data_IF_829999506772
#
_entry.id   IF_829999506772
#
_cell.length_a   1.000
_cell.length_b   1.000
_cell.length_c   1.000
_cell.angle_alpha   90.00
_cell.angle_beta   90.00
_cell.angle_gamma   90.00
#
_symmetry.space_group_name_H-M   'P 1'
#
loop_
_entity.id
_entity.type
_entity.pdbx_description
1 polymer ?
#
# COMPACT_ATOMS: atom_id res chain seq x y z
N UNK A 1 16.73 28.57 -5.52
CA UNK A 1 17.25 27.34 -4.73
C UNK A 1 17.40 28.31 -3.17
N UNK A 2 16.07 27.94 -2.69
CA UNK A 2 15.58 28.16 -1.09
C UNK A 2 16.16 27.20 -0.63
N UNK A 3 17.60 27.03 -0.05
CA UNK A 3 18.14 26.19 1.24
C UNK A 3 19.07 27.27 1.73
N UNK A 4 18.37 28.29 2.46
CA UNK A 4 19.51 28.74 3.39
C UNK A 4 18.53 29.20 4.51
N UNK A 5 17.86 28.63 5.30
CA UNK A 5 17.25 28.24 6.40
C UNK A 5 16.45 27.24 7.39
N UNK A 6 16.64 26.08 6.89
CA UNK A 6 16.01 24.79 6.80
C UNK A 6 16.96 23.92 7.18
N UNK A 7 16.77 23.45 8.44
CA UNK A 7 17.64 21.71 9.12
C UNK A 7 17.27 20.78 8.09
N UNK A 8 18.68 20.56 7.75
CA UNK A 8 18.60 19.58 6.27
C UNK A 8 17.44 18.16 7.18
N UNK A 9 17.50 18.15 7.80
CA UNK A 9 16.26 16.75 8.61
C UNK A 9 15.26 16.91 8.57
N UNK A 10 14.67 18.39 8.93
CA UNK A 10 13.65 19.08 8.34
C UNK A 10 12.85 18.65 7.06
N UNK A 11 14.14 19.40 6.15
CA UNK A 11 13.93 19.50 4.52
C UNK A 11 13.72 17.86 3.94
N UNK A 12 14.63 16.81 4.92
CA UNK A 12 14.21 15.48 3.68
C UNK A 12 12.83 14.92 4.69
N UNK A 13 12.90 15.39 5.95
CA UNK A 13 11.42 14.68 6.65
C UNK A 13 10.08 15.06 6.04
N UNK A 14 9.80 16.82 5.65
CA UNK A 14 9.17 17.19 4.45
C UNK A 14 9.09 16.67 3.31
N UNK A 15 10.04 16.23 2.68
CA UNK A 15 9.76 15.99 1.75
C UNK A 15 9.55 14.35 1.47
N UNK A 16 9.72 13.56 2.72
CA UNK A 16 8.71 12.60 3.06
C UNK A 16 7.67 12.68 3.28
N UNK A 17 7.55 12.63 3.80
CA UNK A 17 6.32 13.22 4.24
C UNK A 17 4.97 13.65 3.01
N UNK A 18 5.53 14.77 2.41
CA UNK A 18 4.78 15.06 0.95
C UNK A 18 4.68 14.18 -0.16
N UNK A 19 5.42 13.10 -0.20
CA UNK A 19 5.15 11.94 -1.51
C UNK A 19 5.10 11.08 -0.80
N UNK A 20 4.74 10.73 0.40
CA UNK A 20 4.40 9.43 1.57
C UNK A 20 2.78 10.09 1.15
N UNK A 21 2.55 11.34 1.07
CA UNK A 21 1.15 11.91 1.35
C UNK A 21 0.51 12.24 -0.33
N UNK A 22 1.11 12.45 -1.46
CA UNK A 22 1.04 12.74 -2.62
C UNK A 22 0.84 11.38 -3.40
N UNK A 23 1.16 10.18 -2.99
CA UNK A 23 1.62 8.72 -3.61
C UNK A 23 0.21 8.87 -2.88
N UNK A 24 -0.15 8.59 -1.33
CA UNK A 24 -1.25 7.81 -0.42
C UNK A 24 -2.85 8.12 -1.29
N UNK A 25 -2.67 9.92 -1.82
CA UNK A 25 -3.69 10.15 -2.46
C UNK A 25 -4.03 10.19 -3.85
N UNK A 26 -2.93 9.74 -4.81
CA UNK A 26 -2.98 9.25 -5.87
C UNK A 26 -3.89 8.22 -6.10
N UNK A 27 -3.79 7.55 -5.35
CA UNK A 27 -4.87 5.67 -5.49
C UNK A 27 -5.93 6.04 -4.64
N UNK A 28 -6.09 6.79 -3.17
CA UNK A 28 -7.74 6.98 -2.66
C UNK A 28 -8.67 7.55 -3.73
N UNK A 29 -7.86 8.98 -4.45
CA UNK A 29 -8.95 9.28 -5.29
C UNK A 29 -9.51 8.69 -6.43
N UNK A 30 -9.02 7.79 -7.08
CA UNK A 30 -9.68 7.32 -8.03
C UNK A 30 -10.74 5.82 -7.05
N UNK A 31 -10.48 5.58 -5.81
CA UNK A 31 -10.85 4.26 -4.90
C UNK A 31 -12.24 4.95 -4.62
N UNK A 32 -11.65 6.42 -4.20
CA UNK A 32 -13.59 7.04 -3.60
C UNK A 32 -14.14 7.34 -4.25
N UNK A 33 -13.60 7.91 -5.94
CA UNK A 33 -15.01 7.86 -6.88
C UNK A 33 -15.44 6.97 -7.32
N UNK A 34 -15.32 5.64 -7.27
CA UNK A 34 -15.24 4.67 -7.84
C UNK A 34 -16.12 4.42 -6.66
N UNK A 35 -16.46 3.81 -5.39
CA UNK A 35 -17.11 3.69 -4.02
C UNK A 35 -17.78 4.69 -4.29
N UNK A 36 -18.07 5.74 -4.80
CA UNK A 36 -19.07 6.62 -4.92
C UNK A 36 -19.93 6.11 -6.11
N UNK A 37 -19.71 6.16 -7.05
CA UNK A 37 -20.15 5.77 -8.12
C UNK A 37 -20.82 4.30 -7.63
N UNK A 38 -20.31 3.52 -7.68
CA UNK A 38 -21.16 2.27 -7.26
C UNK A 38 -22.23 2.40 -5.79
N UNK A 39 -22.01 3.45 -4.73
CA UNK A 39 -23.12 3.38 -3.83
C UNK A 39 -24.01 4.26 -4.24
N UNK A 40 -24.35 5.14 -5.75
CA UNK A 40 -25.13 5.55 -6.53
C UNK A 40 -26.18 4.35 -7.02
N UNK A 41 -25.32 3.43 -7.69
CA UNK A 41 -26.27 2.13 -8.15
C UNK A 41 -26.69 1.25 -7.35
N UNK A 42 -25.68 0.95 -6.30
CA UNK A 42 -25.89 -0.35 -5.50
C UNK A 42 -26.37 0.06 -3.75
N UNK A 43 -27.71 -0.25 -3.98
CA UNK A 43 -28.10 -0.20 -2.97
C UNK A 43 -27.45 -1.00 -1.34
N UNK A 44 -27.60 -0.10 -0.35
CA UNK A 44 -26.49 -0.24 0.93
C UNK A 44 -27.31 -0.79 1.80
N UNK A 45 -27.28 -2.79 0.83
CA UNK A 45 -27.78 -3.83 1.93
C UNK A 45 -26.49 -4.51 2.55
N UNK A 46 -26.43 -5.09 3.97
CA UNK A 46 -25.78 -5.83 4.84
C UNK A 46 -25.75 -7.08 4.40
N UNK A 47 -24.41 -7.60 3.86
CA UNK A 47 -23.89 -9.05 3.30
C UNK A 47 -24.71 -9.90 4.29
N UNK A 48 -25.51 -10.90 3.93
CA UNK A 48 -25.60 -11.97 4.87
C UNK A 48 -24.56 -13.09 4.87
N UNK A 49 -24.09 -13.77 5.74
CA UNK A 49 -23.12 -14.58 5.58
C UNK A 49 -23.80 -15.73 5.27
N UNK A 50 -25.49 -16.24 4.99
CA UNK A 50 -25.84 -17.72 4.16
C UNK A 50 -25.23 -18.07 2.76
N UNK A 51 -24.54 -16.28 2.25
CA UNK A 51 -24.00 -17.08 0.86
C UNK A 51 -22.50 -16.23 0.75
N UNK A 52 -21.58 -16.59 1.17
CA UNK A 52 -20.27 -16.02 1.26
C UNK A 52 -19.87 -16.08 0.18
N UNK A 53 -20.45 -17.58 -0.90
CA UNK A 53 -19.98 -17.55 -2.87
C UNK A 53 -19.87 -16.53 -3.54
N UNK A 54 -21.72 -15.46 -3.14
CA UNK A 54 -22.09 -14.66 -4.04
C UNK A 54 -21.04 -13.19 -3.96
N UNK A 55 -20.74 -12.74 -2.35
CA UNK A 55 -19.94 -11.61 -2.36
C UNK A 55 -18.02 -11.69 -2.09
N UNK A 56 -17.82 -13.10 -2.45
CA UNK A 56 -16.13 -13.73 -2.46
C UNK A 56 -15.49 -13.15 -1.00
N UNK A 57 -16.18 -12.73 0.00
CA UNK A 57 -15.56 -12.41 0.97
C UNK A 57 -15.55 -13.62 2.09
N UNK A 58 -14.69 -14.76 1.87
CA UNK A 58 -14.99 -16.16 2.94
C UNK A 58 -14.80 -15.88 3.89
N UNK A 59 -15.20 -16.46 5.34
CA UNK A 59 -15.46 -16.63 6.06
C UNK A 59 -13.94 -17.16 7.09
N UNK A 60 -13.18 -15.31 7.41
CA UNK A 60 -11.33 -16.49 8.13
C UNK A 60 -10.63 -15.28 6.81
N UNK A 61 -11.12 -14.74 5.82
CA UNK A 61 -10.24 -13.39 5.56
C UNK A 61 -10.10 -12.40 6.70
N UNK A 62 -9.10 -10.93 6.05
CA UNK A 62 -9.09 -10.12 7.22
C UNK A 62 -10.14 -9.14 6.76
N UNK A 63 -10.75 -9.10 8.38
CA UNK A 63 -11.82 -7.93 8.65
C UNK A 63 -13.25 -8.85 8.36
N UNK A 64 -13.31 -10.09 7.96
CA UNK A 64 -14.59 -10.43 7.74
C UNK A 64 -15.82 -10.38 8.66
N UNK A 65 -15.58 -10.41 9.75
CA UNK A 65 -16.42 -10.30 10.30
C UNK A 65 -16.89 -8.67 10.49
N UNK A 66 -15.95 -7.91 10.18
CA UNK A 66 -16.59 -6.63 10.06
C UNK A 66 -17.17 -6.15 8.84
N UNK A 67 -17.11 -6.96 7.63
CA UNK A 67 -17.42 -7.02 6.57
C UNK A 67 -19.13 -7.39 6.70
N UNK A 68 -19.63 -8.32 7.54
CA UNK A 68 -20.86 -9.08 7.86
C UNK A 68 -21.85 -8.27 8.82
N UNK A 69 -21.02 -7.48 9.61
CA UNK A 69 -21.78 -6.21 10.68
C UNK A 69 -21.86 -4.77 10.14
N UNK A 70 -20.81 -4.40 10.09
CA UNK A 70 -20.28 -3.18 9.42
C UNK A 70 -19.62 -3.12 8.16
N UNK A 71 -20.24 -2.97 6.66
CA UNK A 71 -19.57 -3.24 5.12
C UNK A 71 -18.90 -1.88 5.13
N UNK A 72 -19.60 -0.50 5.61
CA UNK A 72 -18.90 0.56 5.63
C UNK A 72 -17.51 0.58 6.22
N UNK A 73 -17.59 0.29 7.52
CA UNK A 73 -16.51 0.32 8.20
C UNK A 73 -15.06 -0.82 7.16
N UNK A 74 -15.53 -1.67 7.12
CA UNK A 74 -14.82 -3.02 6.15
C UNK A 74 -14.29 -1.83 4.71
N UNK A 75 -15.28 -1.43 4.10
CA UNK A 75 -14.51 -0.48 2.94
C UNK A 75 -13.37 0.65 3.37
N UNK A 76 -13.61 1.48 4.80
CA UNK A 76 -13.13 2.67 4.43
C UNK A 76 -11.71 1.78 5.49
N UNK A 77 -11.34 0.61 5.99
CA UNK A 77 -10.41 0.13 6.33
C UNK A 77 -9.58 -0.26 5.18
N UNK A 78 -10.20 -0.98 4.14
CA UNK A 78 -9.47 -0.90 3.06
C UNK A 78 -8.66 0.41 2.64
N UNK A 79 -9.92 1.60 2.24
CA UNK A 79 -9.89 2.73 1.73
C UNK A 79 -7.95 2.93 2.36
N UNK A 80 -7.66 2.98 3.92
CA UNK A 80 -7.01 3.27 4.69
C UNK A 80 -5.69 2.55 4.09
N UNK A 81 -5.86 1.23 4.08
CA UNK A 81 -4.89 0.14 3.75
C UNK A 81 -4.22 0.77 2.42
N UNK A 82 -4.95 1.01 1.06
CA UNK A 82 -4.47 1.37 -0.21
C UNK A 82 -4.00 2.80 0.03
N UNK A 83 -4.51 3.80 0.65
CA UNK A 83 -3.96 4.96 0.52
C UNK A 83 -2.23 4.89 1.60
N UNK A 84 -2.13 3.83 2.34
CA UNK A 84 -0.98 3.52 3.18
C UNK A 84 -0.17 2.89 2.92
N UNK A 85 -0.28 1.66 1.59
CA UNK A 85 0.63 1.00 0.71
C UNK A 85 0.93 2.18 -0.73
N UNK A 86 -0.12 3.08 -1.18
CA UNK A 86 0.02 3.91 -2.06
C UNK A 86 1.45 4.57 -2.16
N UNK A 87 1.54 4.95 -0.26
CA UNK A 87 2.56 6.44 -0.18
C UNK A 87 3.83 5.64 0.25
N UNK A 88 3.54 4.06 0.69
CA UNK A 88 4.76 3.78 0.56
C UNK A 88 5.25 2.88 -0.67
N UNK A 89 4.92 2.91 -1.16
CA UNK A 89 5.43 2.72 -3.00
C UNK A 89 6.00 4.44 -3.31
N UNK A 90 5.09 5.11 -2.97
CA UNK A 90 5.82 6.25 -3.25
C UNK A 90 6.92 6.80 -3.34
N UNK A 91 7.06 6.25 -1.61
CA UNK A 91 8.50 6.41 -1.27
C UNK A 91 9.66 5.75 -1.33
N UNK A 92 9.50 4.49 -1.69
CA UNK A 92 10.46 3.87 -2.88
C UNK A 92 11.16 4.27 -3.60
N UNK A 93 10.19 5.27 -4.75
CA UNK A 93 10.05 5.35 -6.03
C UNK A 93 11.73 6.94 -5.55
N UNK A 94 11.29 7.46 -4.20
CA UNK A 94 11.80 8.39 -3.46
C UNK A 94 13.41 8.01 -2.78
N UNK A 95 13.40 7.02 -2.88
CA UNK A 95 14.62 6.00 -2.00
C UNK A 95 15.50 5.66 -3.17
N UNK A 96 15.10 5.21 -4.22
CA UNK A 96 15.73 5.02 -5.50
C UNK A 96 16.66 6.45 -6.27
N UNK A 97 15.25 7.60 -6.12
CA UNK A 97 16.05 8.41 -6.65
C UNK A 97 17.93 8.92 -5.97
N UNK A 98 17.76 8.54 -5.10
CA UNK A 98 19.18 9.07 -4.25
C UNK A 98 20.28 7.77 -4.85
N UNK A 99 19.96 6.97 -5.30
CA UNK A 99 20.95 5.46 -6.08
C UNK A 99 21.26 6.26 -7.80
N UNK A 100 19.67 6.49 -8.19
CA UNK A 100 19.80 6.50 -9.79
C UNK A 100 19.72 7.54 -9.83
N UNK A 101 20.25 8.13 -11.24
CA UNK A 101 20.13 9.43 -12.02
C UNK A 101 18.91 9.24 -13.01
N UNK A 102 18.86 8.23 -13.60
CA UNK A 102 17.93 8.11 -15.04
C UNK A 102 16.33 7.79 -13.99
N UNK A 103 15.39 8.74 -14.62
CA UNK A 103 13.81 8.83 -14.68
C UNK A 103 13.35 7.85 -14.64
N UNK A 104 13.84 6.98 -15.55
CA UNK A 104 12.77 5.84 -16.29
C UNK A 104 13.02 4.66 -14.96
N UNK A 105 14.04 4.83 -15.09
CA UNK A 105 14.36 3.39 -14.15
C UNK A 105 13.91 4.03 -12.23
N UNK A 106 13.74 5.08 -12.05
CA UNK A 106 13.08 5.71 -10.89
C UNK A 106 12.01 4.68 -10.84
N UNK A 107 11.14 4.71 -11.60
CA UNK A 107 9.43 4.74 -12.30
C UNK A 107 9.40 3.40 -11.99
N UNK A 108 10.42 2.56 -12.88
CA UNK A 108 10.20 1.42 -13.25
C UNK A 108 10.35 0.06 -11.83
N UNK A 109 11.74 0.48 -11.37
CA UNK A 109 11.88 -0.46 -9.89
C UNK A 109 11.13 -0.73 -9.00
N UNK A 110 10.50 0.42 -8.61
CA UNK A 110 9.31 0.03 -7.92
C UNK A 110 8.04 -1.26 -7.95
N UNK A 111 8.03 -1.21 -9.62
CA UNK A 111 7.23 -1.57 -10.50
C UNK A 111 7.93 -3.20 -10.53
N UNK A 112 9.15 -3.34 -10.47
CA UNK A 112 9.62 -4.83 -10.64
C UNK A 112 9.56 -4.95 -9.52
N UNK A 113 9.27 -4.46 -7.76
CA UNK A 113 9.91 -5.15 -7.49
C UNK A 113 8.48 -5.95 -6.42
N UNK A 114 7.24 -4.72 -7.08
CA UNK A 114 6.36 -5.47 -7.04
C UNK A 114 5.83 -7.08 -7.49
N UNK A 115 5.85 -6.71 -9.12
CA UNK A 115 6.05 -7.73 -10.00
C UNK A 115 6.70 -9.49 -9.44
N UNK A 116 8.33 -9.19 -8.62
CA UNK A 116 9.28 -10.15 -7.96
C UNK A 116 8.17 -10.69 -6.62
N UNK A 117 7.39 -9.83 -5.63
CA UNK A 117 7.22 -9.70 -4.39
C UNK A 117 5.73 -11.19 -5.25
N UNK A 118 4.97 -10.35 -6.27
CA UNK A 118 3.87 -11.13 -6.57
C UNK A 118 4.34 -12.77 -7.08
N UNK A 119 5.49 -12.86 -7.63
CA UNK A 119 6.04 -14.04 -8.32
C UNK A 119 6.44 -14.53 -7.47
N UNK A 120 7.38 -14.32 -6.43
CA UNK A 120 7.86 -14.88 -5.15
C UNK A 120 6.92 -15.90 -4.65
N UNK A 121 6.58 -15.26 -4.33
CA UNK A 121 3.97 -15.88 -3.41
C UNK A 121 4.60 -17.22 -4.54
N UNK A 122 4.52 -17.88 -5.41
CA UNK A 122 4.56 -19.11 -6.04
C UNK A 122 4.96 -20.26 -5.40
N UNK A 123 6.35 -19.82 -5.28
CA UNK A 123 7.40 -20.62 -4.62
C UNK A 123 7.04 -20.62 -3.60
N UNK A 124 6.62 -20.00 -2.36
CA UNK A 124 6.14 -20.07 -1.36
C UNK A 124 4.86 -20.74 -0.57
N UNK A 125 3.90 -20.58 -1.67
CA UNK A 125 2.63 -20.88 -1.47
C UNK A 125 2.27 -22.64 -1.41
N UNK A 126 3.65 -23.35 -1.33
CA UNK A 126 3.30 -25.17 -1.20
C UNK A 126 3.56 -24.90 0.48
N UNK A 127 4.50 -24.14 1.08
CA UNK A 127 5.05 -24.09 2.23
C UNK A 127 4.00 -23.15 3.61
N UNK A 128 3.72 -22.37 3.01
CA UNK A 128 2.58 -20.89 3.53
C UNK A 128 1.41 -20.14 2.89
N UNK A 129 -0.19 -21.02 3.06
CA UNK A 129 -0.87 -20.68 2.61
C UNK A 129 -1.09 -19.49 2.35
N UNK A 130 -0.60 -18.56 3.10
CA UNK A 130 -1.07 -17.22 3.16
C UNK A 130 -0.74 -15.79 2.24
N UNK A 131 -0.91 -14.93 1.75
CA UNK A 131 -0.97 -13.96 0.96
C UNK A 131 0.12 -12.54 1.31
N UNK A 132 1.13 -12.99 0.20
CA UNK A 132 2.80 -12.21 0.48
C UNK A 132 2.32 -10.41 -0.45
N UNK A 133 2.13 -11.38 -1.22
CA UNK A 133 1.56 -10.48 -2.51
C UNK A 133 0.79 -8.77 -2.42
N UNK A 134 1.68 -7.93 -2.02
CA UNK A 134 0.55 -6.33 -2.10
C UNK A 134 -0.64 -6.70 -3.10
N UNK A 135 0.16 -7.11 -4.13
CA UNK A 135 -1.11 -6.59 -5.33
C UNK A 135 -2.37 -7.68 -4.85
N UNK A 136 -2.46 -9.08 -4.48
CA UNK A 136 -3.72 -9.75 -4.01
C UNK A 136 -4.32 -9.08 -2.89
N UNK A 137 -3.54 -8.82 -1.81
CA UNK A 137 -4.34 -8.99 -0.40
C UNK A 137 -4.74 -7.34 -0.30
N UNK A 138 -3.91 -6.45 -1.21
CA UNK A 138 -4.69 -5.08 -1.40
C UNK A 138 -6.67 -5.06 -1.86
N UNK A 139 -6.21 -6.08 -2.39
CA UNK A 139 -7.85 -6.09 -2.72
C UNK A 139 -8.92 -6.56 -1.64
N UNK A 140 -10.47 -5.80 -1.68
CA UNK A 140 -11.36 -6.35 -0.85
C UNK A 140 -11.57 -7.98 -0.64
N UNK A 141 -11.34 -8.58 -1.64
CA UNK A 141 -11.78 -10.11 -1.84
C UNK A 141 -10.29 -10.83 -2.00
N UNK A 142 -10.27 -11.90 -1.03
CA UNK A 142 -8.48 -12.80 -1.70
C UNK A 142 -9.28 -13.20 -2.72
N UNK A 143 -8.09 -13.21 -3.37
CA UNK A 143 -8.36 -13.63 -5.03
C UNK A 143 -7.83 -15.14 -5.20
N UNK A 144 -6.50 -15.87 -3.94
CA UNK A 144 -6.26 -16.93 -4.07
C UNK A 144 -5.53 -17.47 -2.65
N UNK A 145 -5.16 -16.90 -1.87
CA UNK A 145 -4.81 -17.58 -0.39
C UNK A 145 -5.17 -16.62 0.36
N UNK A 146 -6.11 -16.28 1.50
CA UNK A 146 -6.22 -15.63 2.67
C UNK A 146 -4.91 -14.58 3.18
N UNK A 147 -5.55 -13.33 2.93
CA UNK A 147 -4.72 -12.32 3.89
C UNK A 147 -4.57 -12.95 4.50
N UNK A 148 -3.41 -12.43 5.44
CA UNK A 148 -2.93 -11.99 7.14
C UNK A 148 -2.41 -10.76 7.63
N UNK A 149 -3.57 -9.90 8.56
CA UNK A 149 -3.26 -8.66 9.01
C UNK A 149 -1.74 -8.81 9.29
N UNK A 150 -1.06 -9.61 10.21
CA UNK A 150 0.47 -9.62 10.68
C UNK A 150 1.42 -9.49 9.61
N UNK A 151 1.17 -10.84 8.43
CA UNK A 151 1.76 -10.36 7.31
C UNK A 151 2.00 -8.71 6.54
N UNK A 152 1.43 -8.12 6.01
CA UNK A 152 0.52 -7.19 6.20
C UNK A 152 1.23 -6.12 7.15
N UNK A 153 1.18 -6.28 8.27
CA UNK A 153 1.91 -5.22 9.24
C UNK A 153 3.17 -5.06 9.19
N UNK A 154 3.83 -6.52 9.02
CA UNK A 154 5.51 -6.67 9.27
C UNK A 154 5.68 -6.22 7.24
N UNK A 155 5.26 -6.26 6.60
CA UNK A 155 5.92 -5.54 5.29
C UNK A 155 5.21 -4.27 5.44
N UNK A 156 4.49 -3.79 5.97
CA UNK A 156 4.46 -2.16 5.69
C UNK A 156 5.06 -1.71 6.76
N UNK A 157 5.45 -2.25 7.91
CA UNK A 157 6.98 -1.63 8.93
C UNK A 157 7.65 -1.55 8.19
N UNK A 158 8.30 -3.18 7.59
CA UNK A 158 9.38 -3.20 7.01
C UNK A 158 9.57 -2.09 5.98
N UNK A 159 8.92 -1.94 4.75
CA UNK A 159 9.00 -1.24 4.10
C UNK A 159 8.95 0.23 4.49
N UNK A 160 8.38 0.60 5.34
CA UNK A 160 8.45 2.31 6.50
C UNK A 160 10.28 2.31 7.05
N UNK A 161 10.44 1.23 7.27
CA UNK A 161 11.64 1.38 8.25
C UNK A 161 12.81 1.56 6.80
N UNK A 162 12.69 0.81 5.52
CA UNK A 162 13.75 0.70 4.88
C UNK A 162 13.66 2.29 4.26
N UNK A 163 12.70 2.53 3.31
CA UNK A 163 12.38 4.36 2.86
C UNK A 163 12.32 5.25 3.60
N UNK A 164 12.44 4.78 4.85
CA UNK A 164 12.31 6.16 6.12
C UNK A 164 14.21 6.49 5.93
N UNK A 165 14.54 5.51 6.57
CA UNK A 165 15.91 4.88 6.85
C UNK A 165 16.90 5.19 5.53
N UNK A 166 16.88 5.18 4.32
CA UNK A 166 17.55 5.31 3.26
C UNK A 166 17.18 6.81 3.40
N UNK A 167 15.98 7.45 3.17
CA UNK A 167 15.62 9.13 2.77
C UNK A 167 16.13 9.82 3.69
N UNK A 168 16.31 9.61 5.18
CA UNK A 168 16.95 10.27 6.36
C UNK A 168 18.64 9.89 6.57
N UNK A 169 19.16 9.06 5.85
CA UNK A 169 20.41 8.62 5.77
C UNK A 169 21.43 9.16 4.65
N UNK A 170 20.74 8.96 3.84
CA UNK A 170 21.34 8.99 2.30
C UNK A 170 20.95 10.98 1.77
N UNK A 171 20.03 11.40 2.11
CA UNK A 171 19.62 13.06 2.10
C UNK A 171 20.48 13.10 2.54
N UNK A 172 20.71 13.44 4.18
CA UNK A 172 21.63 14.45 4.82
C UNK A 172 22.92 14.16 4.11
N UNK A 173 23.19 13.00 3.65
CA UNK A 173 24.71 12.91 3.26
C UNK A 173 25.06 12.97 1.86
N UNK A 174 24.22 13.39 0.85
CA UNK A 174 24.60 13.27 -1.07
C UNK A 174 24.22 14.41 -1.42
N UNK A 175 23.54 15.36 -0.76
CA UNK A 175 23.20 16.81 -1.34
C UNK A 175 24.64 17.49 -0.98
N UNK A 176 25.93 17.20 -0.88
CA UNK A 176 27.22 17.76 -0.16
C UNK A 176 28.10 18.04 -1.51
N UNK A 177 27.78 17.49 -2.60
CA UNK A 177 28.27 18.10 -3.61
C UNK A 177 27.73 18.74 -5.02
#
# INVERSE_FOLDING_TARGET
MIVTRSNKWQYFLTKYIATFTAGGVVILLPLILNFIVVALFVPAISPTQLNPYVYGVEIGAIWSSLFYTHPLVYTILYLLLDFTFGGLFATISLAISFFIKNRIAIILIPFFLLFILHYSRTFLQYKFYKEISPLNYLHAIAIENPASTVIILIEGILLFIMTFGITMRLGVKREVF
#
